data_IF_185639596871
#
_entry.id   IF_185639596871
#
_cell.length_a   1.000
_cell.length_b   1.000
_cell.length_c   1.000
_cell.angle_alpha   90.00
_cell.angle_beta   90.00
_cell.angle_gamma   90.00
#
_symmetry.space_group_name_H-M   'P 1'
#
loop_
_entity.id
_entity.type
_entity.pdbx_description
1 polymer ?
#
# COMPACT_ATOMS: atom_id res chain seq x y z
N UNK A 1 -7.74 -14.42 21.39
CA UNK A 1 -8.19 -12.55 20.67
C UNK A 1 -9.55 -12.85 20.11
N UNK A 2 -10.28 -12.10 20.14
CA UNK A 2 -11.22 -12.01 18.76
C UNK A 2 -11.05 -11.47 17.57
N UNK A 3 -10.88 -12.21 16.54
CA UNK A 3 -10.44 -11.67 15.13
C UNK A 3 -11.46 -10.80 14.89
N UNK A 4 -11.24 -9.38 14.17
CA UNK A 4 -11.74 -8.77 13.69
C UNK A 4 -11.53 -8.53 11.66
N UNK A 5 -12.73 -8.65 11.26
CA UNK A 5 -12.52 -8.44 9.45
C UNK A 5 -12.63 -7.15 9.21
N UNK A 6 -11.97 -6.18 9.14
CA UNK A 6 -12.05 -4.55 9.38
C UNK A 6 -11.98 -4.28 7.49
N UNK A 7 -11.33 -5.24 6.80
CA UNK A 7 -11.83 -5.14 5.18
C UNK A 7 -12.72 -5.95 4.75
N UNK A 8 -13.36 -6.70 5.06
CA UNK A 8 -14.78 -7.33 4.72
C UNK A 8 -15.86 -6.35 5.81
N UNK A 9 -16.08 -5.61 6.72
CA UNK A 9 -16.47 -4.95 7.60
C UNK A 9 -16.48 -3.33 6.38
N UNK A 10 -15.46 -2.71 6.36
CA UNK A 10 -15.16 -1.60 5.88
C UNK A 10 -16.09 -1.47 4.32
N UNK A 11 -16.22 -2.88 3.39
CA UNK A 11 -16.71 -3.35 1.52
C UNK A 11 -17.86 -3.31 2.05
N UNK A 12 -18.32 -3.89 2.71
CA UNK A 12 -20.27 -4.32 3.60
C UNK A 12 -20.59 -2.73 3.80
N UNK A 13 -19.70 -1.86 4.73
CA UNK A 13 -20.44 -0.60 5.28
C UNK A 13 -20.48 0.45 3.85
N UNK A 14 -19.14 0.17 3.14
CA UNK A 14 -19.33 1.69 1.70
C UNK A 14 -20.12 1.34 0.85
N UNK A 15 -20.47 -0.42 0.52
CA UNK A 15 -21.85 -0.27 -0.34
C UNK A 15 -23.25 0.03 0.17
N UNK A 16 -23.09 -0.27 1.26
CA UNK A 16 -24.39 0.41 2.43
C UNK A 16 -24.73 2.11 2.72
N UNK A 17 -23.64 2.32 3.25
CA UNK A 17 -23.32 3.69 3.68
C UNK A 17 -22.15 4.53 3.43
N UNK A 18 -22.21 5.05 2.09
CA UNK A 18 -21.08 5.83 1.47
C UNK A 18 -20.66 6.51 1.54
N UNK A 19 -21.23 7.56 2.45
CA UNK A 19 -20.88 8.98 3.27
C UNK A 19 -20.39 9.15 4.35
N UNK A 20 -20.09 7.77 4.78
CA UNK A 20 -19.63 7.85 6.32
C UNK A 20 -18.28 7.92 6.30
N UNK A 21 -17.45 8.45 7.01
CA UNK A 21 -15.98 8.89 6.44
C UNK A 21 -15.15 7.88 7.95
N UNK A 22 -15.34 6.95 8.17
CA UNK A 22 -14.58 5.92 9.29
C UNK A 22 -14.45 4.65 8.41
N UNK A 23 -14.25 4.01 7.44
CA UNK A 23 -13.52 3.16 6.89
C UNK A 23 -12.23 3.14 6.81
N UNK A 24 -11.60 2.91 8.30
CA UNK A 24 -10.61 2.80 8.48
C UNK A 24 -10.16 1.37 8.99
N UNK A 25 -9.03 1.16 8.34
CA UNK A 25 -8.04 0.12 8.44
C UNK A 25 -6.60 -0.11 9.47
N UNK A 26 -6.95 -0.19 10.46
CA UNK A 26 -5.29 -0.67 10.93
C UNK A 26 -4.67 -1.56 11.02
N UNK A 27 -3.45 -1.65 10.81
CA UNK A 27 -2.69 -3.18 10.95
C UNK A 27 -1.55 -3.08 12.33
N UNK A 28 -1.97 -2.01 12.84
CA UNK A 28 -1.18 -1.09 14.57
C UNK A 28 -2.04 -1.83 15.54
N UNK A 29 -2.16 -2.56 16.47
CA UNK A 29 -2.78 -3.40 17.48
C UNK A 29 -1.62 -3.16 18.40
N UNK A 30 -2.29 -2.10 19.64
CA UNK A 30 -1.49 -1.97 20.57
C UNK A 30 -1.31 -2.66 21.25
N UNK A 31 -2.76 -3.54 21.48
CA UNK A 31 -2.61 -4.90 22.53
C UNK A 31 -1.51 -5.77 22.04
N UNK A 32 -0.79 -6.21 21.22
CA UNK A 32 -0.03 -6.80 20.68
C UNK A 32 1.47 -6.04 20.21
N UNK A 33 1.63 -5.14 21.02
CA UNK A 33 2.86 -4.36 20.46
C UNK A 33 4.50 -5.30 21.03
N UNK A 34 4.50 -5.96 22.13
CA UNK A 34 5.92 -6.98 22.16
C UNK A 34 5.41 -8.03 20.98
N UNK A 35 4.95 -8.31 20.64
CA UNK A 35 4.70 -9.59 19.78
C UNK A 35 4.90 -8.73 18.13
N UNK A 36 4.46 -7.36 17.91
CA UNK A 36 4.90 -6.68 16.99
C UNK A 36 6.17 -5.97 17.03
N UNK A 37 7.25 -6.21 18.32
CA UNK A 37 8.20 -6.08 18.63
C UNK A 37 9.27 -6.89 19.18
N UNK A 38 8.98 -8.06 18.92
CA UNK A 38 9.77 -9.28 19.43
C UNK A 38 11.08 -9.23 18.80
N UNK A 39 12.53 -9.76 18.96
CA UNK A 39 13.95 -9.87 19.12
C UNK A 39 14.33 -10.59 17.52
N UNK A 40 15.75 -10.17 17.27
CA UNK A 40 15.99 -10.59 15.88
C UNK A 40 15.59 -11.76 15.29
N UNK A 41 15.32 -13.03 16.26
CA UNK A 41 15.48 -14.11 16.39
C UNK A 41 14.05 -14.99 16.32
N UNK A 42 12.88 -13.71 16.91
CA UNK A 42 12.16 -14.72 17.12
C UNK A 42 10.67 -14.07 16.40
N UNK A 43 11.47 -12.71 15.46
CA UNK A 43 10.08 -11.71 14.86
C UNK A 43 10.73 -11.65 13.34
N UNK A 44 9.96 -12.67 12.66
CA UNK A 44 9.29 -12.49 12.00
C UNK A 44 8.53 -11.18 10.95
N UNK A 45 8.05 -10.33 12.87
CA UNK A 45 7.31 -9.71 12.44
C UNK A 45 7.86 -8.19 12.65
N UNK A 46 8.68 -7.40 11.86
CA UNK A 46 8.90 -6.36 12.23
C UNK A 46 6.91 -5.46 12.29
N UNK A 47 7.39 -4.65 13.16
CA UNK A 47 5.56 -3.51 13.45
C UNK A 47 5.48 -3.25 11.86
N UNK A 48 4.19 -3.09 12.00
CA UNK A 48 3.71 -2.84 10.40
C UNK A 48 4.34 -1.40 9.66
N UNK A 49 4.91 -1.03 9.31
CA UNK A 49 5.62 0.24 8.36
C UNK A 49 4.06 1.12 7.36
N UNK A 50 3.25 0.22 7.22
CA UNK A 50 2.14 0.72 6.52
C UNK A 50 1.24 0.64 8.12
N UNK A 51 1.01 1.24 8.66
CA UNK A 51 0.52 1.28 9.92
C UNK A 51 -1.66 0.98 9.72
N UNK A 52 -1.69 2.40 9.14
CA UNK A 52 -3.33 2.44 8.80
C UNK A 52 -3.75 2.89 7.26
N UNK A 53 -5.02 2.57 6.85
CA UNK A 53 -5.19 3.34 5.79
C UNK A 53 -6.63 3.93 5.82
N UNK A 54 -7.29 4.87 5.31
CA UNK A 54 -8.77 5.58 5.35
C UNK A 54 -9.28 5.24 3.95
N UNK A 55 -10.14 4.98 4.11
CA UNK A 55 -10.95 4.80 2.11
C UNK A 55 -11.90 5.76 2.62
N UNK A 56 -12.29 7.09 1.51
CA UNK A 56 -13.07 8.18 1.37
C UNK A 56 -13.50 7.61 -0.04
N UNK A 57 -15.08 8.08 0.44
CA UNK A 57 -15.74 8.21 -1.11
C UNK A 57 -16.18 9.70 -1.54
N UNK A 58 -16.40 10.03 -2.47
CA UNK A 58 -16.62 11.87 -2.72
C UNK A 58 -16.60 11.45 -3.99
N UNK A 59 -18.39 11.90 -4.46
CA UNK A 59 -19.06 11.49 -5.47
C UNK A 59 -19.53 10.37 -5.80
N UNK A 60 -18.60 9.94 -7.32
CA UNK A 60 -18.95 8.68 -7.85
C UNK A 60 -17.30 8.04 -7.43
N UNK A 61 -16.60 8.36 -6.70
CA UNK A 61 -14.94 7.89 -6.53
C UNK A 61 -15.09 7.38 -4.94
N UNK A 62 -13.80 6.80 -5.26
CA UNK A 62 -12.95 5.74 -4.13
C UNK A 62 -11.91 6.32 -4.05
N UNK A 63 -11.70 7.00 -3.05
CA UNK A 63 -9.63 7.28 -2.89
C UNK A 63 -9.16 6.86 -1.51
N UNK A 64 -7.85 6.64 -1.59
CA UNK A 64 -7.38 5.81 -0.15
C UNK A 64 -6.56 6.68 -0.09
N UNK A 65 -6.09 7.31 1.58
CA UNK A 65 -5.13 7.21 2.13
C UNK A 65 -4.07 6.51 3.05
N UNK A 66 -2.84 6.58 2.76
CA UNK A 66 -2.27 5.23 3.89
C UNK A 66 -1.51 6.60 4.68
N UNK A 67 -1.43 6.04 5.80
CA UNK A 67 -0.39 6.49 6.59
C UNK A 67 0.71 5.29 6.91
N UNK A 68 1.98 5.53 6.64
CA UNK A 68 2.97 4.81 6.61
C UNK A 68 4.42 5.30 7.93
N UNK A 69 4.49 4.25 8.93
CA UNK A 69 5.31 5.29 10.09
C UNK A 69 6.82 5.47 9.44
N UNK A 70 7.41 5.05 9.01
CA UNK A 70 8.83 4.32 8.61
C UNK A 70 8.88 4.00 7.21
N UNK A 71 9.76 4.45 6.02
CA UNK A 71 9.60 4.78 4.77
C UNK A 71 11.07 4.98 4.43
N UNK A 72 11.55 3.71 3.90
CA UNK A 72 12.73 3.49 3.14
C UNK A 72 12.44 3.76 1.79
N UNK A 73 12.70 4.93 1.27
CA UNK A 73 12.27 6.27 0.05
C UNK A 73 12.93 5.16 -1.31
N UNK A 74 13.68 4.48 -0.83
CA UNK A 74 14.39 3.66 -2.57
C UNK A 74 13.69 2.19 -2.76
N UNK A 75 13.77 1.89 -1.91
CA UNK A 75 13.02 0.38 -2.07
C UNK A 75 11.62 0.50 -1.72
N UNK A 76 11.14 0.34 -0.04
CA UNK A 76 9.76 0.21 0.33
C UNK A 76 8.70 1.30 -0.36
N UNK A 77 9.27 2.37 -0.18
CA UNK A 77 7.85 3.41 -0.55
C UNK A 77 7.56 2.84 -2.41
N UNK A 78 8.64 2.71 -2.83
CA UNK A 78 8.36 2.69 -4.70
C UNK A 78 7.53 1.30 -4.64
N UNK A 79 7.31 0.28 -3.71
CA UNK A 79 6.50 -0.88 -3.60
C UNK A 79 4.87 -0.54 -3.38
N UNK A 80 5.34 0.16 -1.74
CA UNK A 80 3.74 1.02 -1.15
C UNK A 80 2.77 1.54 -2.08
N UNK A 81 3.51 2.55 -2.81
CA UNK A 81 2.97 2.98 -4.01
C UNK A 81 1.88 2.38 -4.55
N UNK A 82 2.57 1.25 -5.85
CA UNK A 82 2.64 0.53 -6.37
C UNK A 82 0.98 -0.83 -5.56
N UNK A 83 1.54 -0.52 -4.41
CA UNK A 83 0.45 -2.16 -4.04
C UNK A 83 -0.81 -1.24 -3.26
N UNK A 84 -0.55 -0.26 -3.07
CA UNK A 84 -1.90 0.63 -2.43
C UNK A 84 -2.60 1.32 -3.51
N UNK A 85 -2.00 1.80 -4.09
CA UNK A 85 -2.29 2.39 -5.64
C UNK A 85 -3.75 1.13 -6.42
N UNK A 86 -3.17 -0.29 -6.28
CA UNK A 86 -3.71 -1.22 -7.07
C UNK A 86 -4.78 -1.85 -5.93
N UNK A 87 -4.97 -1.72 -4.77
CA UNK A 87 -6.00 -1.87 -3.97
C UNK A 87 -7.12 -0.73 -3.66
N UNK A 88 -6.85 0.56 -4.19
CA UNK A 88 -7.59 1.54 -4.43
C UNK A 88 -8.33 0.85 -5.69
N UNK A 89 -7.31 0.68 -6.66
CA UNK A 89 -8.69 0.38 -7.68
C UNK A 89 -9.41 -1.05 -7.92
N UNK A 90 -9.08 -2.08 -6.49
CA UNK A 90 -9.20 -3.37 -6.43
C UNK A 90 -10.72 -2.87 -6.01
N UNK A 91 -11.08 -2.16 -4.89
CA UNK A 91 -11.40 -1.53 -3.65
C UNK A 91 -12.56 -0.84 -4.55
N UNK A 92 -12.14 0.56 -5.46
CA UNK A 92 -12.98 0.77 -6.26
C UNK A 92 -13.78 -0.02 -7.26
N UNK A 93 -13.36 -1.10 -7.76
CA UNK A 93 -14.01 -2.10 -8.66
C UNK A 93 -15.20 -2.92 -7.58
N UNK A 94 -14.48 -3.71 -6.69
CA UNK A 94 -15.19 -4.58 -5.87
C UNK A 94 -16.92 -3.54 -5.35
N UNK A 95 -16.92 -2.51 -4.58
CA UNK A 95 -17.45 -1.50 -4.56
C UNK A 95 -18.53 -0.37 -5.25
N UNK A 96 -18.22 -1.02 -6.05
CA UNK A 96 -19.06 -0.22 -7.19
C UNK A 96 -18.70 1.21 -8.25
N UNK A 97 -17.19 1.85 -7.54
CA UNK A 97 -17.11 3.14 -7.33
C UNK A 97 -16.09 3.49 -8.48
N UNK A 98 -15.46 4.41 -8.96
CA UNK A 98 -14.21 5.20 -9.96
C UNK A 98 -13.23 4.95 -9.09
N UNK A 99 -12.12 4.45 -9.94
CA UNK A 99 -10.71 5.05 -8.83
C UNK A 99 -10.78 6.62 -9.06
N UNK A 100 -10.35 6.91 -7.28
CA UNK A 100 -10.18 8.23 -6.93
C UNK A 100 -8.43 8.72 -6.88
N UNK A 101 -7.87 9.10 -5.88
CA UNK A 101 -6.74 9.74 -5.39
C UNK A 101 -6.29 8.40 -4.58
N UNK A 102 -4.92 8.28 -4.77
CA UNK A 102 -4.05 7.49 -3.80
C UNK A 102 -3.05 8.48 -2.90
N UNK A 103 -3.32 9.01 -1.50
CA UNK A 103 -2.65 9.58 -0.93
C UNK A 103 -1.72 8.87 -0.15
N UNK A 104 -0.93 9.23 0.05
CA UNK A 104 0.46 9.04 0.65
C UNK A 104 1.27 9.60 1.37
N UNK A 105 0.78 9.03 3.19
CA UNK A 105 1.41 10.38 4.01
C UNK A 105 2.27 9.39 5.17
N UNK A 106 3.64 10.32 5.48
CA UNK A 106 4.75 9.50 5.72
C UNK A 106 4.89 10.16 7.29
N UNK A 107 5.38 8.74 8.04
CA UNK A 107 5.93 9.54 9.16
C UNK A 107 7.33 9.92 9.36
N UNK A 108 8.48 8.63 9.47
CA UNK A 108 9.72 9.09 9.32
C UNK A 108 10.32 8.33 7.87
N UNK A 109 10.22 9.49 6.72
CA UNK A 109 10.90 8.79 5.37
C UNK A 109 12.45 9.28 5.21
N UNK A 110 13.07 7.81 4.78
CA UNK A 110 14.27 8.13 4.97
C UNK A 110 14.87 7.21 3.89
N UNK A 111 16.43 7.74 3.35
CA UNK A 111 17.17 6.43 2.43
C UNK A 111 18.54 6.14 3.49
N UNK A 112 18.49 4.81 3.08
CA UNK A 112 19.91 3.82 4.00
C UNK A 112 20.94 5.04 2.85
N UNK A 113 22.26 4.93 3.79
CA UNK A 113 23.29 5.08 3.08
C UNK A 113 24.05 4.30 2.27
N UNK A 114 23.93 3.08 2.45
CA UNK A 114 24.39 2.16 1.43
C UNK A 114 23.11 2.76 -0.32
N UNK A 115 22.62 3.36 -0.29
CA UNK A 115 20.98 3.22 -1.09
C UNK A 115 21.61 5.03 -1.39
N UNK A 116 22.74 5.32 -1.54
CA UNK A 116 23.21 6.99 -1.24
C UNK A 116 23.51 7.11 -3.48
N UNK A 117 24.61 6.01 -3.84
CA UNK A 117 24.79 5.94 -5.17
C UNK A 117 23.74 5.85 -6.27
N UNK A 118 22.55 4.67 -5.50
CA UNK A 118 21.46 4.17 -6.57
C UNK A 118 20.71 5.12 -6.47
N UNK A 119 20.12 5.90 -5.85
CA UNK A 119 19.56 7.04 -5.76
C UNK A 119 20.23 8.39 -6.28
N UNK A 120 21.08 9.20 -6.39
CA UNK A 120 21.79 9.74 -6.92
C UNK A 120 21.70 9.32 -8.91
N UNK A 121 21.69 8.25 -8.87
CA UNK A 121 21.94 7.33 -10.32
C UNK A 121 20.67 7.75 -10.90
N UNK A 122 19.62 6.90 -10.22
CA UNK A 122 17.85 7.35 -10.70
C UNK A 122 17.72 8.88 -10.65
N UNK A 123 17.88 10.04 -9.99
CA UNK A 123 17.70 11.60 -9.66
C UNK A 123 18.49 11.49 -11.33
N UNK A 124 19.41 11.56 -11.85
CA UNK A 124 19.79 11.61 -13.13
C UNK A 124 18.97 11.17 -14.37
N UNK A 125 17.68 10.76 -14.04
CA UNK A 125 16.64 10.33 -15.30
C UNK A 125 15.68 10.87 -15.14
N UNK A 126 15.22 11.36 -16.80
CA UNK A 126 13.70 12.12 -16.19
C UNK A 126 12.82 11.06 -16.54
N UNK A 127 11.87 11.05 -15.46
CA UNK A 127 10.66 10.77 -15.47
C UNK A 127 9.85 10.52 -17.02
N UNK A 128 9.52 9.03 -17.43
CA UNK A 128 9.11 8.55 -19.23
C UNK A 128 7.26 8.65 -17.99
N UNK A 129 6.47 8.43 -19.31
CA UNK A 129 4.77 8.04 -19.25
C UNK A 129 4.60 7.31 -18.55
N UNK A 130 3.33 7.26 -17.20
CA UNK A 130 3.09 6.09 -16.24
C UNK A 130 2.65 4.99 -16.98
N UNK A 131 2.58 4.10 -16.74
CA UNK A 131 1.96 2.89 -17.19
C UNK A 131 0.60 3.27 -16.96
N UNK A 132 -0.34 1.92 -17.72
CA UNK A 132 -2.09 1.70 -16.93
C UNK A 132 -1.99 0.64 -16.89
N UNK A 133 -2.77 0.37 -15.11
CA UNK A 133 -2.88 -0.73 -14.94
C UNK A 133 -4.47 -1.09 -14.97
N UNK A 134 -4.81 -2.35 -15.93
CA UNK A 134 -6.06 -2.45 -16.04
C UNK A 134 -6.76 -4.33 -15.39
N UNK A 135 -7.87 -4.02 -14.99
CA UNK A 135 -8.00 -5.01 -13.99
C UNK A 135 -9.22 -6.13 -14.55
N UNK A 136 -9.43 -6.78 -14.51
CA UNK A 136 -10.42 -8.31 -14.92
C UNK A 136 -11.78 -7.65 -14.23
N UNK A 137 -12.70 -7.04 -15.50
CA UNK A 137 -14.15 -6.48 -14.82
C UNK A 137 -14.91 -7.68 -14.30
N UNK A 138 -14.87 -8.88 -14.45
CA UNK A 138 -15.64 -9.55 -14.20
C UNK A 138 -15.35 -9.82 -12.36
N UNK A 139 -14.06 -9.74 -11.79
CA UNK A 139 -13.88 -9.98 -10.46
C UNK A 139 -14.80 -8.96 -9.68
N UNK A 140 -15.49 -9.37 -8.58
CA UNK A 140 -16.45 -8.49 -8.15
C UNK A 140 -16.64 -8.95 -6.59
N UNK A 141 -15.61 -9.88 -6.28
CA UNK A 141 -15.02 -10.01 -4.72
C UNK A 141 -13.92 -9.47 -4.67
N UNK A 142 -13.10 -9.12 -3.74
CA UNK A 142 -11.67 -8.89 -3.13
C UNK A 142 -11.11 -9.99 -3.09
N UNK A 143 -11.44 -11.11 -2.28
CA UNK A 143 -10.90 -12.36 -2.21
C UNK A 143 -10.58 -13.65 -3.65
N UNK A 144 -11.13 -12.82 -4.63
CA UNK A 144 -11.22 -13.53 -5.85
C UNK A 144 -10.30 -13.07 -7.10
N UNK A 145 -9.65 -11.94 -6.66
CA UNK A 145 -8.57 -11.50 -7.73
C UNK A 145 -7.53 -12.64 -7.69
N UNK A 146 -7.21 -12.43 -8.82
CA UNK A 146 -5.62 -13.54 -8.98
C UNK A 146 -4.50 -12.69 -9.67
N UNK A 147 -3.49 -13.17 -10.23
CA UNK A 147 -1.90 -12.30 -10.31
C UNK A 147 -2.90 -12.28 -12.31
N UNK A 148 -3.48 -13.26 -12.75
CA UNK A 148 -3.77 -13.18 -13.93
C UNK A 148 -5.24 -12.01 -14.35
N UNK A 149 -5.47 -11.54 -13.49
CA UNK A 149 -6.77 -10.45 -13.20
C UNK A 149 -6.25 -9.02 -13.88
N UNK A 150 -4.75 -8.71 -13.43
CA UNK A 150 -3.70 -7.65 -13.77
C UNK A 150 -3.06 -7.56 -14.99
N UNK A 151 -2.92 -6.75 -15.80
CA UNK A 151 -2.00 -6.34 -16.96
C UNK A 151 -1.55 -4.91 -17.05
N UNK A 152 -0.42 -5.22 -16.74
CA UNK A 152 0.27 -3.39 -16.84
C UNK A 152 0.59 -2.86 -18.40
N UNK A 153 -0.09 -2.38 -18.68
CA UNK A 153 0.11 -1.73 -20.29
C UNK A 153 0.95 -0.40 -20.06
N UNK A 154 2.07 -0.45 -21.22
CA UNK A 154 3.00 1.00 -21.63
C UNK A 154 3.73 1.40 -20.28
N UNK A 155 4.50 -0.29 -20.07
CA UNK A 155 5.00 0.04 -18.56
C UNK A 155 6.88 0.20 -19.58
N UNK A 156 7.44 1.31 -19.78
CA UNK A 156 8.81 1.45 -20.29
C UNK A 156 9.62 2.41 -19.46
N UNK A 157 10.33 1.36 -18.44
CA UNK A 157 11.00 1.63 -17.32
C UNK A 157 12.20 2.21 -17.71
N UNK A 158 13.22 2.84 -17.10
CA UNK A 158 14.41 2.68 -17.37
C UNK A 158 15.34 1.36 -16.81
N UNK A 159 16.29 1.18 -16.90
CA UNK A 159 16.98 -0.12 -16.51
C UNK A 159 16.87 -0.26 -14.88
N UNK A 160 16.87 -1.71 -14.68
CA UNK A 160 16.98 -1.70 -12.83
C UNK A 160 17.57 -1.30 -11.70
N UNK A 161 17.80 -0.87 -10.94
CA UNK A 161 19.14 -0.38 -9.96
C UNK A 161 18.87 -1.07 -8.98
N UNK A 162 19.96 -1.77 -8.51
CA UNK A 162 19.88 -2.72 -7.98
C UNK A 162 20.25 -2.69 -6.02
N UNK A 163 20.11 -2.31 -5.21
CA UNK A 163 20.24 -2.19 -3.98
C UNK A 163 20.10 -3.60 -2.74
N UNK A 164 20.89 -3.44 -1.83
CA UNK A 164 20.72 -4.67 -0.99
C UNK A 164 19.81 -4.07 0.44
N UNK A 165 18.67 -5.34 0.93
CA UNK A 165 17.99 -4.47 1.92
C UNK A 165 18.64 -4.45 2.95
N UNK A 166 18.55 -3.38 4.00
CA UNK A 166 19.11 -2.77 4.96
C UNK A 166 18.62 -3.60 6.30
N UNK A 167 18.82 -4.27 7.20
CA UNK A 167 18.31 -5.28 8.34
C UNK A 167 18.36 -4.17 9.23
N UNK A 168 17.27 -3.19 9.55
CA UNK A 168 16.75 -2.65 10.87
C UNK A 168 15.86 -2.96 11.71
N UNK A 169 14.90 -3.90 11.28
CA UNK A 169 13.84 -4.42 12.30
C UNK A 169 14.24 -5.21 13.51
N UNK A 170 13.26 -5.18 14.45
CA UNK A 170 13.47 -5.91 15.87
C UNK A 170 14.04 -5.42 16.90
N UNK A 171 13.69 -5.31 18.08
CA UNK A 171 14.06 -4.84 19.42
C UNK A 171 15.24 -5.85 19.92
#
# INVERSE_FOLDING_TARGET
>A
MKEIDQLGWAIEKIKKYPQKKHYIISAWNAGSIYEMSGSHSASMVIAPCHTMYHINITGDKLSLLLYQRSADSFLGVPFNIASYALLTLMLAQVTGYKPGDFVHTFGDIHIYENHFDQVKEQLKRTPRPLPVMKINPEVKNIDNFKFSDFEVVGYDPHPPIRGEITVVGGF
#
